data_IF_738091795527
#
_entry.id   IF_738091795527
#
_cell.length_a   1.000
_cell.length_b   1.000
_cell.length_c   1.000
_cell.angle_alpha   90.00
_cell.angle_beta   90.00
_cell.angle_gamma   90.00
#
_symmetry.space_group_name_H-M   'P 1'
#
loop_
_entity.id
_entity.type
_entity.pdbx_description
1 polymer ?
#
# COMPACT_ATOMS: atom_id res chain seq x y z
N UNK A 1 38.22 3.64 -4.61
CA UNK A 1 37.03 2.97 -3.30
C UNK A 1 35.70 4.02 -3.64
N UNK A 2 34.84 3.48 -4.31
CA UNK A 2 33.72 3.66 -4.83
C UNK A 2 32.53 3.99 -3.70
N UNK A 3 32.32 5.11 -3.69
CA UNK A 3 31.22 6.01 -2.66
C UNK A 3 30.17 5.07 -3.09
N UNK A 4 29.41 4.15 -2.41
CA UNK A 4 28.45 3.60 -2.73
C UNK A 4 27.66 3.96 -1.70
N UNK A 5 27.15 4.80 -2.87
CA UNK A 5 25.73 6.20 -2.59
C UNK A 5 24.91 5.58 -1.90
N UNK A 6 24.73 4.99 -0.56
CA UNK A 6 23.52 4.76 -0.23
C UNK A 6 22.56 5.66 0.11
N UNK A 7 21.73 5.07 -1.07
CA UNK A 7 20.25 5.84 -1.15
C UNK A 7 19.43 5.55 -0.40
N UNK A 8 19.18 6.49 0.49
CA UNK A 8 17.91 6.31 2.01
C UNK A 8 16.94 5.75 1.67
N UNK A 9 16.86 4.70 1.67
CA UNK A 9 15.67 3.44 1.53
C UNK A 9 14.78 4.97 2.38
N UNK A 10 14.33 5.36 1.75
CA UNK A 10 13.11 6.63 2.31
C UNK A 10 12.25 5.23 3.03
N UNK A 11 11.98 5.26 4.21
CA UNK A 11 10.89 4.40 5.09
C UNK A 11 9.64 4.75 4.46
N UNK A 12 9.33 3.92 2.95
CA UNK A 12 8.55 3.57 2.00
C UNK A 12 7.39 2.81 2.79
N UNK A 13 6.23 3.77 3.71
CA UNK A 13 5.20 2.82 3.83
C UNK A 13 3.67 2.92 3.14
N UNK A 14 2.74 1.85 2.75
CA UNK A 14 1.37 1.68 2.26
C UNK A 14 0.32 2.86 2.94
N UNK A 15 0.37 2.75 5.13
CA UNK A 15 -0.10 3.11 5.08
C UNK A 15 -0.33 4.80 5.23
N UNK A 16 -1.30 5.00 5.29
CA UNK A 16 -2.05 6.95 5.04
C UNK A 16 -1.68 7.05 3.68
N UNK A 17 -1.41 6.39 2.62
CA UNK A 17 -1.36 6.64 1.10
C UNK A 17 -2.69 6.20 1.13
N UNK A 18 -3.21 7.51 -0.42
CA UNK A 18 -4.29 7.35 -1.33
C UNK A 18 -4.26 5.95 -2.25
N UNK A 19 -5.53 4.98 -1.78
CA UNK A 19 -5.36 4.10 -3.70
C UNK A 19 -6.72 4.12 -3.56
N UNK A 20 -7.10 3.31 -5.26
CA UNK A 20 -8.26 3.29 -5.52
C UNK A 20 -8.54 1.93 -5.87
N UNK A 21 -9.78 1.33 -5.46
CA UNK A 21 -9.86 -0.14 -5.46
C UNK A 21 -10.11 -0.22 -7.37
N UNK A 22 -9.38 -1.38 -7.61
CA UNK A 22 -9.29 -1.67 -8.88
C UNK A 22 -10.47 -2.37 -9.45
N UNK A 23 -11.16 -3.35 -8.63
CA UNK A 23 -12.18 -4.05 -8.73
C UNK A 23 -12.59 -4.34 -7.89
N UNK A 24 -14.41 -4.84 -7.80
CA UNK A 24 -15.24 -5.24 -7.04
C UNK A 24 -16.68 -3.89 -6.72
N UNK A 25 -17.05 -4.34 -5.59
CA UNK A 25 -18.39 -3.08 -5.37
C UNK A 25 -18.09 -1.84 -5.36
N UNK A 26 -16.72 -1.91 -4.47
CA UNK A 26 -15.82 -0.38 -4.42
C UNK A 26 -14.91 0.00 -5.30
N UNK A 27 -15.05 -0.29 -6.69
CA UNK A 27 -14.55 -0.09 -7.89
C UNK A 27 -14.23 0.93 -7.92
N UNK A 28 -12.98 2.21 -8.26
CA UNK A 28 -12.67 3.33 -8.59
C UNK A 28 -12.95 4.27 -7.70
N UNK A 29 -13.38 3.82 -6.25
CA UNK A 29 -13.27 4.71 -5.53
C UNK A 29 -12.27 4.75 -4.67
N UNK A 30 -11.99 6.30 -3.84
CA UNK A 30 -10.64 6.44 -3.44
C UNK A 30 -10.84 6.24 -1.74
N UNK A 31 -9.99 5.82 -1.23
CA UNK A 31 -9.77 5.92 0.05
C UNK A 31 -8.38 5.98 0.40
N UNK A 32 -7.94 6.00 1.92
CA UNK A 32 -6.65 5.86 2.34
C UNK A 32 -6.44 4.40 3.54
N UNK A 33 -5.27 4.11 3.03
CA UNK A 33 -4.97 2.59 3.27
C UNK A 33 -4.41 2.69 5.05
N UNK A 34 -4.89 1.89 5.62
CA UNK A 34 -4.55 1.54 7.07
C UNK A 34 -4.30 0.22 7.34
N UNK A 35 -3.66 0.04 8.16
CA UNK A 35 -3.60 -1.49 8.38
C UNK A 35 -4.08 -2.13 9.81
N UNK A 36 -4.35 -3.28 9.91
CA UNK A 36 -5.05 -3.95 11.06
C UNK A 36 -3.90 -3.94 12.27
N UNK A 37 -4.19 -3.98 13.34
CA UNK A 37 -3.51 -4.24 14.54
C UNK A 37 -4.17 -6.01 14.91
N UNK A 38 -3.23 -6.77 14.58
CA UNK A 38 -3.30 -8.55 15.02
C UNK A 38 -3.91 -9.39 13.90
N UNK A 39 -3.23 -9.87 13.90
CA UNK A 39 -3.53 -11.23 12.89
C UNK A 39 -4.76 -11.95 12.89
N UNK A 40 -5.72 -11.45 11.77
CA UNK A 40 -6.25 -12.66 11.19
C UNK A 40 -7.50 -11.78 9.97
N UNK A 41 -6.88 -12.34 8.79
CA UNK A 41 -7.37 -11.87 7.69
C UNK A 41 -6.48 -10.83 6.54
N UNK A 42 -6.85 -10.12 5.81
CA UNK A 42 -6.43 -8.90 4.89
C UNK A 42 -5.52 -8.11 6.01
N UNK A 43 -4.09 -7.68 5.51
CA UNK A 43 -3.40 -6.93 6.94
C UNK A 43 -3.75 -5.17 6.34
N UNK A 44 -4.57 -5.05 5.21
CA UNK A 44 -4.77 -3.75 4.73
C UNK A 44 -6.42 -3.49 4.98
N UNK A 45 -6.72 -2.38 5.51
CA UNK A 45 -8.15 -1.33 4.83
C UNK A 45 -8.22 -0.68 4.07
N UNK A 46 -9.12 -0.11 3.54
CA UNK A 46 -9.46 1.34 3.22
C UNK A 46 -10.36 2.15 4.21
N UNK A 47 -10.04 3.31 4.09
CA UNK A 47 -11.01 4.37 4.80
C UNK A 47 -11.56 4.96 3.09
N UNK A 48 -12.96 4.94 3.11
CA UNK A 48 -13.60 5.38 2.15
C UNK A 48 -14.87 6.48 2.49
N UNK A 49 -14.78 7.47 2.20
CA UNK A 49 -16.31 8.53 2.93
C UNK A 49 -17.02 7.61 3.90
N UNK A 50 -15.71 7.71 5.38
CA UNK A 50 -16.12 7.09 6.60
C UNK A 50 -16.42 5.78 6.70
N UNK A 51 -16.46 4.59 5.30
CA UNK A 51 -16.65 3.59 5.24
C UNK A 51 -15.07 2.95 5.26
N UNK A 52 -15.27 1.74 6.10
CA UNK A 52 -13.99 0.92 6.63
C UNK A 52 -14.55 -0.46 5.55
N UNK A 53 -13.82 -0.25 4.43
CA UNK A 53 -13.23 -1.64 3.53
C UNK A 53 -12.15 -2.31 3.12
N UNK A 54 -12.58 -3.73 3.58
CA UNK A 54 -11.65 -4.58 3.67
C UNK A 54 -10.54 -5.05 2.35
N UNK A 55 -9.40 -5.02 2.30
CA UNK A 55 -9.03 -5.09 0.88
C UNK A 55 -7.32 -5.91 0.80
N UNK A 56 -7.29 -6.79 -0.39
CA UNK A 56 -5.98 -7.31 -0.36
C UNK A 56 -5.17 -6.22 -0.89
N UNK A 57 -3.66 -5.91 -1.37
CA UNK A 57 -2.89 -5.57 -1.66
C UNK A 57 -3.11 -5.44 -3.39
N UNK A 58 -3.38 -6.64 -4.00
CA UNK A 58 -3.30 -6.63 -5.25
C UNK A 58 -4.77 -6.27 -5.41
N UNK A 59 -5.64 -5.80 -4.80
CA UNK A 59 -7.19 -5.25 -5.21
C UNK A 59 -7.23 -3.33 -5.25
N UNK A 60 -6.33 -2.68 -4.70
CA UNK A 60 -5.85 -1.48 -4.74
C UNK A 60 -4.76 -0.88 -5.47
N UNK A 61 -4.69 0.32 -6.09
CA UNK A 61 -3.32 0.78 -6.30
C UNK A 61 -3.40 2.08 -6.23
N UNK A 62 -2.08 2.05 -5.38
CA UNK A 62 -1.44 3.43 -5.11
C UNK A 62 -1.76 4.88 -5.97
N UNK A 63 -2.07 5.96 -5.58
CA UNK A 63 -1.91 7.16 -5.90
C UNK A 63 -0.74 7.70 -5.88
N UNK A 64 0.37 8.40 -6.39
CA UNK A 64 0.82 9.46 -6.52
C UNK A 64 2.40 9.02 -5.95
N UNK A 65 2.17 7.33 -5.54
CA UNK A 65 3.49 6.95 -5.34
C UNK A 65 4.57 6.42 -6.78
N UNK A 66 5.67 6.08 -6.14
CA UNK A 66 6.41 6.00 -7.07
C UNK A 66 6.99 3.98 -7.62
N UNK A 67 6.66 3.73 -8.71
CA UNK A 67 5.80 2.11 -8.74
C UNK A 67 7.51 1.76 -8.44
N UNK A 68 8.56 1.95 -8.47
CA UNK A 68 9.62 1.52 -8.06
C UNK A 68 10.05 1.04 -6.25
N UNK A 69 9.23 2.21 -5.77
CA UNK A 69 9.42 2.17 -4.07
C UNK A 69 8.63 1.43 -3.80
N UNK A 70 7.20 1.10 -4.47
CA UNK A 70 6.51 0.06 -4.11
C UNK A 70 6.78 -0.92 -4.28
N UNK A 71 7.34 -1.50 -5.25
CA UNK A 71 8.39 -2.71 -5.79
C UNK A 71 9.02 -3.47 -4.57
N UNK A 72 9.81 -2.62 -4.41
CA UNK A 72 11.15 -2.44 -3.40
C UNK A 72 10.74 -2.82 -1.93
N UNK A 73 9.20 -2.29 -2.08
CA UNK A 73 8.78 -2.47 -0.28
C UNK A 73 7.87 -3.63 -0.74
N UNK A 74 7.58 -4.19 -1.61
CA UNK A 74 6.86 -5.52 -1.39
C UNK A 74 7.77 -6.80 -1.42
N UNK A 75 9.23 -6.69 -2.06
CA UNK A 75 10.02 -7.65 -2.62
C UNK A 75 10.36 -7.40 -0.89
N UNK A 76 10.49 -6.37 -0.12
CA UNK A 76 11.01 -6.53 1.12
C UNK A 76 9.88 -6.68 2.37
N UNK A 77 8.72 -7.22 2.13
CA UNK A 77 7.98 -7.83 2.90
C UNK A 77 7.08 -8.73 2.73
N UNK A 78 7.50 -9.47 1.81
CA UNK A 78 7.31 -11.00 0.99
C UNK A 78 5.88 -10.90 0.42
N UNK A 79 5.94 -9.77 -0.41
CA UNK A 79 4.14 -9.88 -1.11
C UNK A 79 4.66 -10.51 -2.63
N UNK A 80 5.99 -10.48 -3.07
CA UNK A 80 6.10 -11.09 -4.48
C UNK A 80 7.03 -12.59 -4.53
#
# INVERSE_FOLDING_TARGET
>A
MSAVKGVRILNFDITGQKAYVKDGPYRNRIGIVKQKEKQEGSSFFLVIDDQVVDVELKDIVLVGVDVRQFHEWCEHNGYL
#
